data_IF_793262102122
#
_entry.id   IF_793262102122
#
_cell.length_a   1.000
_cell.length_b   1.000
_cell.length_c   1.000
_cell.angle_alpha   90.00
_cell.angle_beta   90.00
_cell.angle_gamma   90.00
#
_symmetry.space_group_name_H-M   'P 1'
#
loop_
_entity.id
_entity.type
_entity.pdbx_description
1 polymer ?
#
# COMPACT_ATOMS: atom_id res chain seq x y z
N UNK A 1 7.02 69.10 30.48
CA UNK A 1 6.80 68.83 29.07
C UNK A 1 7.97 67.92 28.15
N UNK A 2 8.24 66.89 28.49
CA UNK A 2 9.42 66.02 27.04
C UNK A 2 9.32 64.78 27.84
N UNK A 3 9.49 63.73 27.62
CA UNK A 3 9.37 62.18 27.44
C UNK A 3 10.61 61.62 27.18
N UNK A 4 11.29 60.91 28.17
CA UNK A 4 11.89 60.08 27.14
C UNK A 4 12.08 58.38 27.75
N UNK A 5 11.13 57.29 26.71
CA UNK A 5 11.34 55.88 27.15
C UNK A 5 12.57 55.54 26.66
N UNK A 6 12.60 54.22 27.27
CA UNK A 6 12.79 52.40 26.85
C UNK A 6 13.46 51.97 27.48
N UNK A 7 12.35 50.65 27.40
CA UNK A 7 13.12 48.78 27.69
C UNK A 7 14.02 48.56 27.14
N UNK A 8 14.89 48.18 28.27
CA UNK A 8 15.91 46.55 27.91
C UNK A 8 15.24 45.16 27.72
N UNK A 9 15.44 45.20 26.43
CA UNK A 9 15.24 43.96 25.83
C UNK A 9 16.57 42.77 26.09
N UNK A 10 16.13 41.78 26.64
CA UNK A 10 17.05 40.74 26.60
C UNK A 10 16.96 39.50 25.97
N UNK A 11 17.53 39.58 24.73
CA UNK A 11 17.31 38.86 23.72
C UNK A 11 18.04 36.90 23.91
N UNK A 12 17.32 35.93 24.18
CA UNK A 12 17.31 34.99 24.70
C UNK A 12 18.29 34.34 23.09
N UNK A 13 19.27 33.68 23.30
CA UNK A 13 20.08 32.71 22.54
C UNK A 13 19.47 31.43 21.91
N UNK A 14 19.47 31.97 20.10
CA UNK A 14 19.07 31.20 19.15
C UNK A 14 20.05 30.03 19.43
N UNK A 15 19.67 28.71 19.95
CA UNK A 15 20.32 27.31 20.03
C UNK A 15 19.40 27.00 18.79
N UNK A 16 20.98 26.76 17.48
CA UNK A 16 20.57 26.08 16.44
C UNK A 16 20.64 24.74 16.49
N UNK A 17 19.47 23.86 16.69
CA UNK A 17 19.38 22.62 16.77
C UNK A 17 19.71 22.01 15.23
N UNK A 18 21.26 21.69 14.79
CA UNK A 18 21.32 21.08 14.07
C UNK A 18 20.98 19.53 14.03
N UNK A 19 19.46 19.37 13.48
CA UNK A 19 19.12 17.91 13.70
C UNK A 19 20.19 17.39 12.95
N UNK A 20 20.90 16.33 12.85
CA UNK A 20 21.32 15.15 12.46
C UNK A 20 20.08 14.46 11.34
N UNK A 21 20.27 15.18 9.84
CA UNK A 21 19.55 14.20 9.24
C UNK A 21 20.38 12.68 9.38
N UNK A 22 19.50 11.91 10.15
CA UNK A 22 20.47 10.48 10.14
C UNK A 22 19.56 9.88 8.88
N UNK A 23 20.58 9.70 8.09
CA UNK A 23 20.57 9.12 6.92
C UNK A 23 19.91 7.72 7.24
N UNK A 24 18.75 7.20 7.72
CA UNK A 24 17.92 6.41 7.08
C UNK A 24 18.13 5.27 5.92
N UNK A 25 19.27 4.45 6.09
CA UNK A 25 19.57 3.94 4.89
C UNK A 25 18.15 3.30 4.50
N UNK A 26 17.68 3.76 2.89
CA UNK A 26 16.65 2.98 2.30
C UNK A 26 16.71 1.24 2.09
N UNK A 27 15.61 1.08 3.01
CA UNK A 27 15.37 -0.46 2.64
C UNK A 27 14.16 -0.99 2.18
N UNK A 28 14.07 -2.49 1.63
CA UNK A 28 13.20 -2.40 0.48
C UNK A 28 11.98 -2.68 1.81
N UNK A 29 12.02 -3.24 2.73
CA UNK A 29 11.37 -3.42 3.18
C UNK A 29 11.52 -3.92 4.79
N UNK A 30 10.68 -3.83 6.06
CA UNK A 30 11.26 -4.74 7.11
C UNK A 30 10.34 -5.88 7.44
N UNK A 31 10.27 -7.22 7.58
CA UNK A 31 9.63 -8.28 7.76
C UNK A 31 8.72 -8.17 9.07
N UNK A 32 7.69 -8.08 8.87
CA UNK A 32 6.12 -7.67 9.96
C UNK A 32 6.45 -8.69 10.86
N UNK A 33 6.86 -9.86 10.82
CA UNK A 33 7.28 -11.10 11.83
C UNK A 33 8.00 -10.54 13.04
N UNK A 34 9.13 -10.30 12.43
CA UNK A 34 10.27 -9.62 13.19
C UNK A 34 9.53 -8.59 14.52
N UNK A 35 9.15 -7.67 14.07
CA UNK A 35 8.25 -6.65 14.89
C UNK A 35 7.10 -7.40 15.77
N UNK A 36 6.43 -8.50 15.37
CA UNK A 36 5.00 -8.32 16.19
C UNK A 36 4.29 -8.49 15.04
N UNK A 37 4.25 -7.93 13.87
CA UNK A 37 3.58 -7.72 12.55
C UNK A 37 2.87 -9.32 12.45
N UNK A 38 2.12 -9.03 11.03
CA UNK A 38 1.67 -10.47 10.44
C UNK A 38 1.98 -9.60 8.93
N UNK A 39 1.96 -11.17 7.94
CA UNK A 39 1.60 -10.71 6.33
C UNK A 39 0.47 -10.74 6.08
N UNK A 40 -0.61 -10.58 7.36
CA UNK A 40 -1.90 -10.47 6.79
C UNK A 40 -2.76 -9.31 7.58
N UNK A 41 -3.75 -9.18 6.51
CA UNK A 41 -4.64 -7.74 6.94
C UNK A 41 -5.80 -8.86 8.20
N UNK A 42 -6.49 -8.12 9.00
CA UNK A 42 -7.62 -8.53 9.50
C UNK A 42 -8.92 -8.47 9.08
N UNK A 43 -9.44 -9.97 8.05
CA UNK A 43 -10.81 -9.58 7.28
C UNK A 43 -11.89 -9.91 8.55
N UNK A 44 -11.80 -9.70 9.39
CA UNK A 44 -12.84 -10.28 10.50
C UNK A 44 -12.91 -11.56 10.48
N UNK A 45 -13.45 -12.21 11.76
CA UNK A 45 -13.29 -13.33 12.43
C UNK A 45 -12.26 -14.22 12.74
N UNK A 46 -10.98 -13.53 13.28
CA UNK A 46 -10.04 -14.09 13.29
C UNK A 46 -8.84 -14.75 12.16
N UNK A 47 -9.69 -14.25 10.86
CA UNK A 47 -8.95 -14.82 9.51
C UNK A 47 -8.08 -13.85 9.09
N UNK A 48 -7.32 -13.38 7.87
CA UNK A 48 -6.78 -12.55 7.36
C UNK A 48 -6.37 -12.85 5.86
N UNK A 49 -6.16 -11.56 5.51
CA UNK A 49 -6.02 -11.69 3.77
C UNK A 49 -4.52 -11.13 3.57
N UNK A 50 -4.16 -11.77 2.71
CA UNK A 50 -2.18 -11.93 2.60
C UNK A 50 -2.12 -10.31 2.03
N UNK A 51 -1.07 -10.26 2.36
CA UNK A 51 -0.38 -8.81 2.22
C UNK A 51 0.59 -9.48 1.22
N UNK A 52 -0.04 -9.96 0.11
CA UNK A 52 0.95 -10.63 -1.12
C UNK A 52 1.65 -9.99 -2.07
N UNK A 53 1.59 -8.55 -1.88
CA UNK A 53 2.28 -7.74 -2.52
C UNK A 53 3.36 -6.60 -2.12
N UNK A 54 4.63 -6.22 -2.20
CA UNK A 54 5.19 -5.03 -1.71
C UNK A 54 5.90 -3.73 -2.84
N UNK A 55 5.30 -2.77 -2.59
CA UNK A 55 6.24 -2.09 -3.02
C UNK A 55 7.14 -1.13 -2.92
N UNK A 56 8.31 -1.58 -2.86
CA UNK A 56 9.47 -1.23 -2.04
C UNK A 56 9.82 -0.05 -1.85
N UNK A 57 10.23 -0.12 -0.48
CA UNK A 57 10.52 1.47 0.13
C UNK A 57 11.80 2.27 -0.64
N UNK A 58 12.16 1.46 -1.59
CA UNK A 58 13.55 1.78 -2.60
C UNK A 58 12.82 2.45 -3.74
N UNK A 59 11.85 2.31 -4.15
CA UNK A 59 10.64 3.00 -5.23
C UNK A 59 10.98 4.65 -5.16
N UNK A 60 10.93 5.33 -6.10
CA UNK A 60 10.90 6.82 -6.18
C UNK A 60 9.99 7.23 -5.19
N UNK A 61 10.64 8.57 -3.57
CA UNK A 61 9.82 8.62 -2.81
C UNK A 61 8.37 9.40 -3.54
N UNK A 62 8.03 9.63 -3.96
CA UNK A 62 7.26 10.46 -4.79
C UNK A 62 5.83 9.18 -5.32
N UNK A 63 6.09 7.78 -5.23
CA UNK A 63 5.38 6.73 -5.40
C UNK A 63 4.81 6.38 -4.48
N UNK A 64 5.43 6.46 -3.12
CA UNK A 64 5.21 6.39 -1.77
C UNK A 64 4.37 7.19 -1.57
N UNK A 65 3.97 8.10 -1.75
CA UNK A 65 3.06 9.25 -1.36
C UNK A 65 1.60 8.52 -1.31
N UNK A 66 0.70 9.41 -0.55
CA UNK A 66 -0.48 8.90 -0.63
C UNK A 66 -1.61 9.08 -2.60
N UNK A 67 -0.90 10.36 -2.75
CA UNK A 67 -1.19 10.59 -4.57
C UNK A 67 -0.26 9.47 -5.34
N UNK A 68 0.60 9.73 -4.69
CA UNK A 68 1.61 8.94 -5.67
C UNK A 68 1.20 7.41 -5.82
N UNK A 69 0.67 6.67 -4.96
CA UNK A 69 0.03 5.11 -5.20
C UNK A 69 -0.78 5.43 -5.90
N UNK A 70 -2.21 6.19 -5.89
CA UNK A 70 -3.18 6.51 -6.53
C UNK A 70 -2.86 6.82 -7.69
N UNK A 71 -1.79 7.70 -8.27
CA UNK A 71 -1.68 7.90 -9.58
C UNK A 71 -0.63 6.85 -10.27
N UNK A 72 0.29 5.90 -9.39
CA UNK A 72 0.47 4.74 -10.18
C UNK A 72 -0.28 3.68 -10.38
N UNK A 73 -1.76 3.40 -9.32
CA UNK A 73 -2.64 2.60 -9.92
C UNK A 73 -3.11 3.16 -10.96
N UNK A 74 -3.72 3.90 -11.04
CA UNK A 74 -4.27 4.27 -12.39
C UNK A 74 -3.32 4.03 -13.94
N UNK A 75 -2.05 4.12 -13.55
CA UNK A 75 -1.36 3.58 -14.03
C UNK A 75 -0.92 2.43 -14.78
N UNK A 76 -1.28 1.53 -14.19
CA UNK A 76 -1.88 0.27 -13.91
C UNK A 76 -3.21 -0.50 -13.99
N UNK A 77 -3.51 0.10 -14.51
CA UNK A 77 -5.36 -0.48 -14.20
C UNK A 77 -6.24 0.19 -13.44
N UNK A 78 -6.08 0.38 -12.73
CA UNK A 78 -6.85 0.69 -11.10
C UNK A 78 -6.99 1.97 -10.50
N UNK A 79 -7.95 2.44 -9.78
CA UNK A 79 -8.57 3.79 -8.99
C UNK A 79 -9.37 3.65 -8.03
N UNK A 80 -9.24 4.71 -7.85
CA UNK A 80 -10.27 4.94 -6.32
C UNK A 80 -11.41 4.10 -6.60
N UNK A 81 -12.22 3.88 -5.39
CA UNK A 81 -14.25 2.95 -5.02
C UNK A 81 -14.83 4.36 -5.88
N UNK A 82 -15.74 3.94 -6.82
CA UNK A 82 -16.57 4.04 -7.40
C UNK A 82 -17.82 5.38 -6.21
N UNK A 83 -17.59 6.88 -6.53
CA UNK A 83 -18.71 7.70 -5.48
C UNK A 83 -18.44 7.29 -4.15
N UNK A 84 -17.18 6.86 -3.59
CA UNK A 84 -16.83 6.44 -2.07
C UNK A 84 -17.97 5.63 -1.72
N UNK A 85 -18.42 4.53 -2.61
CA UNK A 85 -19.35 3.78 -2.34
C UNK A 85 -18.34 2.34 -2.30
N UNK A 86 -18.39 2.51 -0.99
CA UNK A 86 -17.12 1.19 -0.20
C UNK A 86 -17.80 -0.30 0.48
N UNK A 87 -17.83 -1.05 -0.54
CA UNK A 87 -18.83 -2.15 -0.53
C UNK A 87 -17.73 -2.95 0.13
N UNK A 88 -17.63 -3.64 1.67
CA UNK A 88 -16.74 -3.89 2.41
C UNK A 88 -16.48 -3.05 3.64
N UNK A 89 -16.09 -4.00 4.71
CA UNK A 89 -15.65 -3.39 5.99
C UNK A 89 -13.58 -2.56 6.24
N UNK A 90 -13.35 -1.88 6.58
CA UNK A 90 -12.41 -1.33 6.90
C UNK A 90 -11.27 -2.53 7.46
N UNK A 91 -11.00 -2.97 6.77
CA UNK A 91 -9.39 -3.83 6.46
C UNK A 91 -8.69 -3.06 7.71
N UNK A 92 -8.02 -4.08 9.02
CA UNK A 92 -6.51 -3.49 9.40
C UNK A 92 -5.52 -4.38 9.29
N UNK A 93 -4.33 -3.70 9.41
CA UNK A 93 -3.26 -4.72 9.85
C UNK A 93 -1.77 -4.50 10.73
N UNK A 94 -1.02 -5.30 11.57
CA UNK A 94 -0.40 -4.62 12.01
C UNK A 94 1.11 -5.42 10.97
N UNK A 95 2.06 -4.13 11.24
CA UNK A 95 3.49 -4.42 10.06
C UNK A 95 4.44 -4.44 10.75
N UNK A 96 4.29 -4.86 12.20
CA UNK A 96 5.60 -4.74 12.90
C UNK A 96 6.54 -3.86 13.13
N UNK A 97 6.09 -2.42 12.90
CA UNK A 97 6.41 -0.93 12.67
C UNK A 97 6.46 0.01 13.86
N UNK A 98 5.86 -0.74 15.04
CA UNK A 98 5.89 -0.24 16.20
C UNK A 98 4.09 0.81 16.10
N UNK A 99 3.75 0.59 15.07
CA UNK A 99 2.22 1.39 15.23
C UNK A 99 1.20 0.47 15.60
N UNK A 100 0.86 -0.47 15.73
CA UNK A 100 -0.16 -1.98 15.81
C UNK A 100 -0.63 -1.74 14.88
N UNK A 101 -1.98 -2.31 15.62
CA UNK A 101 -3.26 -2.60 13.73
C UNK A 101 -3.28 -1.06 13.75
N UNK A 102 -3.42 -0.86 12.82
CA UNK A 102 -3.95 0.38 11.42
C UNK A 102 -4.87 -0.05 10.20
N UNK A 103 -5.49 0.98 10.42
CA UNK A 103 -6.54 0.87 9.33
C UNK A 103 -5.83 1.08 7.51
N UNK A 104 -6.38 0.14 6.40
CA UNK A 104 -5.92 0.66 5.28
C UNK A 104 -5.95 2.05 4.97
N UNK A 105 -4.86 2.27 4.28
CA UNK A 105 -4.83 3.65 3.61
C UNK A 105 -5.63 3.87 2.64
N UNK A 106 -6.00 3.41 1.65
CA UNK A 106 -6.57 2.99 0.22
C UNK A 106 -7.20 1.72 0.08
N UNK A 107 -8.36 1.57 -0.72
CA UNK A 107 -9.06 0.31 -1.10
C UNK A 107 -9.09 1.13 -2.87
N UNK A 108 -8.38 0.18 -3.88
CA UNK A 108 -7.98 0.33 -5.18
C UNK A 108 -8.63 -0.91 -5.82
N UNK A 109 -9.25 -0.46 -7.01
CA UNK A 109 -10.19 -1.38 -7.20
C UNK A 109 -10.05 -1.46 -8.96
N UNK A 110 -9.84 -2.38 -9.93
CA UNK A 110 -9.86 -2.60 -11.53
C UNK A 110 -10.31 -1.03 -12.13
N UNK A 111 -10.10 -0.71 -12.88
CA UNK A 111 -10.87 0.37 -13.59
C UNK A 111 -11.61 0.10 -14.90
N UNK A 112 -11.55 -0.86 -15.16
CA UNK A 112 -11.63 -1.06 -16.92
C UNK A 112 -11.50 -0.48 -18.01
N UNK A 113 -10.37 0.32 -18.23
CA UNK A 113 -9.71 1.93 -18.89
C UNK A 113 -10.59 3.39 -18.32
N UNK A 114 -11.02 2.86 -17.27
CA UNK A 114 -12.68 4.58 -17.02
C UNK A 114 -12.42 4.32 -15.48
N UNK A 115 -11.69 5.13 -15.27
CA UNK A 115 -11.26 5.68 -13.67
C UNK A 115 -12.83 6.16 -13.09
N UNK A 116 -13.61 6.73 -13.96
CA UNK A 116 -15.14 7.10 -13.29
C UNK A 116 -16.10 5.89 -13.27
N UNK A 117 -16.35 5.47 -14.51
CA UNK A 117 -16.97 4.17 -14.26
C UNK A 117 -17.14 3.14 -14.37
N UNK A 118 -16.05 2.56 -15.11
CA UNK A 118 -14.97 1.14 -15.06
C UNK A 118 -14.80 0.88 -13.80
N UNK A 119 -14.56 1.48 -12.48
CA UNK A 119 -14.37 0.74 -10.73
C UNK A 119 -16.00 0.68 -10.44
N UNK A 120 -17.12 1.31 -10.84
CA UNK A 120 -18.57 0.96 -10.80
C UNK A 120 -18.44 -0.34 -11.42
N UNK A 121 -18.32 -0.58 -12.50
CA UNK A 121 -18.50 -2.08 -13.05
C UNK A 121 -17.71 -3.32 -12.61
N UNK A 122 -16.95 -3.02 -12.19
CA UNK A 122 -15.91 -3.62 -11.55
C UNK A 122 -16.77 -4.39 -10.11
N UNK A 123 -17.46 -3.57 -9.15
CA UNK A 123 -18.57 -3.93 -7.93
C UNK A 123 -19.71 -4.15 -8.63
N UNK A 124 -20.04 -4.42 -10.00
CA UNK A 124 -21.39 -5.30 -10.53
C UNK A 124 -21.07 -6.52 -11.13
N UNK A 125 -19.46 -6.64 -11.49
CA UNK A 125 -18.86 -7.23 -12.41
C UNK A 125 -17.33 -8.27 -11.98
N UNK A 126 -17.05 -8.39 -10.78
CA UNK A 126 -16.11 -8.42 -10.06
C UNK A 126 -14.76 -8.08 -10.39
N UNK A 127 -14.21 -7.96 -10.36
CA UNK A 127 -12.00 -8.31 -10.52
C UNK A 127 -11.36 -8.17 -9.71
N UNK A 128 -10.13 -7.67 -9.85
CA UNK A 128 -9.19 -7.64 -9.49
C UNK A 128 -9.21 -6.12 -8.26
N UNK A 129 -8.78 -6.25 -6.95
CA UNK A 129 -8.34 -4.80 -6.11
C UNK A 129 -6.95 -5.10 -5.04
N UNK A 130 -7.19 -3.85 -4.50
CA UNK A 130 -6.08 -4.40 -3.06
C UNK A 130 -6.51 -3.03 -2.36
N UNK A 131 -5.85 -3.61 -1.09
CA UNK A 131 -5.92 -2.25 -0.40
C UNK A 131 -4.63 -2.08 0.22
N UNK A 132 -4.39 -1.64 0.69
CA UNK A 132 -2.59 -0.37 0.54
C UNK A 132 -2.41 -0.19 2.06
N UNK A 133 -1.34 -0.58 2.97
CA UNK A 133 -1.09 -0.47 4.02
C UNK A 133 0.64 -0.09 4.26
N UNK A 134 0.80 0.79 5.05
CA UNK A 134 1.96 1.80 4.73
C UNK A 134 3.17 1.49 6.37
N UNK A 135 4.55 0.73 5.40
CA UNK A 135 4.91 0.65 6.99
C UNK A 135 6.32 2.12 7.28
N UNK A 136 5.41 3.28 8.37
CA UNK A 136 5.91 4.09 8.77
C UNK A 136 6.47 4.14 9.72
N UNK A 137 6.25 3.07 10.74
CA UNK A 137 6.37 3.16 12.02
C UNK A 137 7.41 3.64 12.74
N UNK A 138 7.80 4.40 13.78
CA UNK A 138 9.12 4.43 14.73
C UNK A 138 10.17 3.05 14.82
N UNK A 139 9.36 1.58 14.97
CA UNK A 139 10.40 0.59 15.22
C UNK A 139 10.92 0.27 13.95
N UNK A 140 10.62 0.68 12.81
CA UNK A 140 10.88 -0.09 11.04
C UNK A 140 10.24 0.76 9.95
N UNK A 141 10.91 1.94 10.18
CA UNK A 141 9.85 2.68 8.93
C UNK A 141 11.12 2.18 7.66
N UNK A 142 10.28 2.10 6.81
CA UNK A 142 10.86 1.89 5.24
C UNK A 142 10.37 2.98 4.37
N UNK A 143 9.14 3.25 4.59
CA UNK A 143 8.17 4.03 3.87
C UNK A 143 7.18 2.89 2.74
N UNK A 144 7.61 1.81 2.84
CA UNK A 144 7.28 0.60 2.19
C UNK A 144 5.87 0.50 1.80
N UNK A 145 4.74 -0.28 0.89
CA UNK A 145 3.53 -0.24 0.67
C UNK A 145 3.55 -1.85 0.65
N UNK A 146 2.69 -2.19 1.88
CA UNK A 146 2.09 -3.72 1.93
C UNK A 146 0.86 -3.55 1.01
N UNK A 147 0.45 -4.57 0.60
CA UNK A 147 -0.77 -4.55 -0.68
C UNK A 147 -1.84 -5.66 -0.52
N UNK A 148 -2.50 -5.91 0.27
CA UNK A 148 -3.86 -7.32 0.29
C UNK A 148 -4.22 -7.13 -1.43
N UNK A 149 -4.23 -8.01 -2.13
CA UNK A 149 -4.32 -8.32 -3.42
C UNK A 149 -5.25 -9.22 -4.14
N UNK A 150 -6.45 -9.21 -4.44
CA UNK A 150 -7.23 -10.03 -4.21
C UNK A 150 -7.86 -10.03 -6.09
N UNK A 151 -8.73 -10.94 -6.25
CA UNK A 151 -9.07 -11.34 -7.35
C UNK A 151 -10.85 -11.70 -6.83
N UNK A 152 -12.05 -10.68 -6.66
CA UNK A 152 -12.91 -11.14 -6.19
C UNK A 152 -14.03 -11.62 -7.34
N UNK A 153 -14.93 -12.46 -7.48
CA UNK A 153 -16.13 -12.67 -8.06
C UNK A 153 -17.03 -11.42 -7.88
N UNK A 154 -18.11 -11.40 -9.11
CA UNK A 154 -19.09 -10.22 -9.10
C UNK A 154 -20.07 -10.44 -8.29
N UNK A 155 -20.38 -9.21 -7.85
CA UNK A 155 -21.71 -8.95 -6.54
C UNK A 155 -22.52 -9.83 -6.89
N UNK A 156 -23.46 -10.58 -7.74
CA UNK A 156 -24.01 -11.61 -8.05
C UNK A 156 -23.51 -13.06 -7.10
N UNK A 157 -22.25 -13.15 -6.92
CA UNK A 157 -21.85 -14.03 -5.97
C UNK A 157 -21.33 -13.54 -4.86
N UNK A 158 -21.74 -12.55 -4.58
CA UNK A 158 -21.08 -11.72 -3.10
C UNK A 158 -19.80 -10.81 -2.91
N UNK A 159 -19.18 -10.98 -3.91
CA UNK A 159 -17.52 -10.94 -3.99
C UNK A 159 -16.67 -11.46 -3.38
N UNK A 160 -17.05 -12.85 -2.72
CA UNK A 160 -16.44 -13.78 -2.65
C UNK A 160 -15.10 -13.84 -3.62
N UNK A 161 -14.06 -14.59 -3.14
CA UNK A 161 -12.28 -14.21 -3.87
C UNK A 161 -12.87 -15.74 -4.70
N UNK A 162 -12.82 -15.26 -6.03
CA UNK A 162 -12.55 -16.81 -7.07
C UNK A 162 -11.48 -17.28 -6.18
N UNK A 163 -11.89 -19.03 -7.14
CA UNK A 163 -10.82 -20.36 -6.60
C UNK A 163 -9.51 -19.60 -6.89
N UNK A 164 -8.70 -19.64 -6.04
CA UNK A 164 -7.16 -18.83 -6.18
C UNK A 164 -6.90 -17.58 -6.01
N UNK A 165 -7.75 -17.02 -5.53
CA UNK A 165 -8.40 -15.44 -6.14
C UNK A 165 -7.20 -14.84 -5.73
N UNK A 166 -6.39 -14.79 -4.45
CA UNK A 166 -5.07 -13.90 -3.62
C UNK A 166 -4.33 -13.88 -5.04
N UNK A 167 -3.73 -15.54 -5.30
CA UNK A 167 -2.72 -15.56 -6.11
C UNK A 167 -2.67 -15.08 -7.38
N UNK A 168 -3.88 -15.32 -8.16
CA UNK A 168 -4.36 -15.05 -9.08
C UNK A 168 -4.54 -12.98 -9.18
N UNK A 169 -4.99 -13.22 -8.11
CA UNK A 169 -5.06 -11.47 -8.10
C UNK A 169 -3.48 -11.05 -7.98
N UNK A 170 -2.76 -11.40 -7.12
CA UNK A 170 -1.18 -11.05 -6.73
C UNK A 170 -0.57 -11.09 -8.57
N UNK A 171 -0.74 -12.28 -9.01
CA UNK A 171 -0.26 -12.37 -10.59
C UNK A 171 -0.63 -11.29 -11.75
N UNK A 172 -2.02 -10.61 -11.41
CA UNK A 172 -2.55 -9.80 -11.90
C UNK A 172 -2.09 -8.52 -12.39
N UNK A 173 -1.89 -8.54 -11.21
CA UNK A 173 -1.70 -6.75 -10.45
C UNK A 173 0.19 -6.79 -11.25
N UNK A 174 0.52 -7.90 -10.78
CA UNK A 174 2.40 -7.86 -10.97
C UNK A 174 2.59 -7.66 -12.88
N UNK A 175 1.49 -8.68 -13.40
CA UNK A 175 1.67 -8.62 -14.36
C UNK A 175 1.23 -7.19 -15.71
N UNK A 176 0.26 -6.11 -14.83
CA UNK A 176 -0.23 -5.12 -15.18
C UNK A 176 0.55 -4.24 -15.57
N UNK A 177 1.74 -4.68 -13.76
CA UNK A 177 2.67 -3.35 -13.22
C UNK A 177 3.72 -3.63 -13.58
N UNK A 178 4.29 -4.26 -14.57
CA UNK A 178 6.00 -4.81 -14.99
C UNK A 178 5.88 -3.63 -16.16
N UNK A 179 7.44 -3.64 -16.15
CA UNK A 179 7.56 -3.00 -17.73
C UNK A 179 7.38 -0.95 -17.43
N UNK A 180 6.86 -0.59 -18.38
CA UNK A 180 7.23 0.86 -18.70
C UNK A 180 5.30 1.06 -18.87
N UNK A 181 4.73 1.77 -17.85
CA UNK A 181 3.56 2.65 -17.97
C UNK A 181 3.16 3.46 -17.22
N UNK A 182 2.36 4.44 -18.08
CA UNK A 182 2.57 6.08 -17.95
C UNK A 182 0.75 6.55 -17.63
N UNK A 183 0.41 7.60 -16.57
CA UNK A 183 -0.67 7.98 -16.68
C UNK A 183 -0.17 9.74 -16.09
N UNK A 184 -1.12 10.42 -16.84
CA UNK A 184 -1.03 12.04 -16.06
C UNK A 184 0.43 12.43 -16.74
N UNK A 185 1.37 11.75 -17.57
CA UNK A 185 2.49 12.67 -17.79
C UNK A 185 3.32 12.75 -17.03
N UNK A 186 3.43 10.94 -16.17
CA UNK A 186 4.06 10.78 -15.62
C UNK A 186 4.61 9.18 -16.16
N UNK A 187 5.50 9.12 -16.34
CA UNK A 187 6.10 7.49 -17.18
C UNK A 187 7.08 6.93 -15.89
N UNK A 188 6.32 5.68 -15.26
CA UNK A 188 7.19 4.39 -14.28
C UNK A 188 7.82 3.12 -15.12
N UNK A 189 8.93 3.33 -14.49
CA UNK A 189 9.10 1.60 -14.83
C UNK A 189 9.24 0.68 -13.46
N UNK A 190 8.64 -0.34 -13.84
CA UNK A 190 8.66 -1.34 -12.31
C UNK A 190 9.10 -2.41 -12.43
N UNK A 191 10.16 -3.17 -11.73
CA UNK A 191 9.97 -4.42 -11.64
C UNK A 191 9.66 -5.02 -10.44
N UNK A 192 10.22 -6.17 -10.94
CA UNK A 192 9.60 -7.25 -9.90
C UNK A 192 10.29 -8.69 -9.58
N UNK A 193 10.37 -8.59 -7.93
CA UNK A 193 10.93 -10.17 -7.59
C UNK A 193 9.83 -10.87 -6.58
N UNK A 194 9.91 -12.43 -6.91
CA UNK A 194 9.34 -12.93 -5.98
C UNK A 194 9.84 -12.97 -4.70
N UNK A 195 9.23 -13.25 -3.77
CA UNK A 195 10.04 -13.40 -2.10
C UNK A 195 8.83 -14.53 -1.60
N UNK A 196 10.11 -15.54 -0.65
CA UNK A 196 8.87 -16.71 -0.28
C UNK A 196 9.84 -16.64 1.16
N UNK A 197 8.72 -17.17 2.36
CA UNK A 197 9.23 -17.46 3.86
C UNK A 197 8.54 -16.30 4.47
N UNK A 198 8.04 -15.32 3.62
CA UNK A 198 7.50 -14.15 4.18
C UNK A 198 5.96 -14.60 5.25
N UNK A 199 5.10 -15.31 3.93
CA UNK A 199 4.09 -16.19 4.02
C UNK A 199 4.35 -17.46 3.52
N UNK A 200 3.15 -18.21 4.57
CA UNK A 200 3.52 -19.55 4.67
C UNK A 200 2.54 -20.18 3.39
N UNK A 201 3.04 -21.27 2.46
CA UNK A 201 1.93 -21.75 1.57
C UNK A 201 0.75 -22.28 2.89
N UNK A 202 -0.33 -22.82 1.81
CA UNK A 202 -1.37 -23.40 2.53
C UNK A 202 -2.56 -22.16 2.37
N UNK A 203 -3.16 -22.79 3.75
CA UNK A 203 -4.54 -21.81 3.86
C UNK A 203 -4.65 -21.52 5.27
N UNK A 204 -4.14 -21.84 6.03
CA UNK A 204 -4.01 -21.64 7.98
C UNK A 204 -3.77 -20.12 8.32
N UNK A 205 -4.91 -19.51 8.64
CA UNK A 205 -5.24 -18.52 8.86
C UNK A 205 -5.59 -17.57 7.98
N UNK A 206 -5.85 -17.92 6.38
CA UNK A 206 -6.54 -17.35 5.39
C UNK A 206 -7.82 -17.26 5.56
N UNK A 207 -8.70 -16.17 4.97
CA UNK A 207 -9.80 -15.66 4.67
C UNK A 207 -10.35 -16.72 3.96
N UNK A 208 -11.51 -17.16 3.93
CA UNK A 208 -12.27 -18.26 2.92
C UNK A 208 -11.49 -19.66 2.70
N UNK A 209 -10.27 -20.01 3.49
CA UNK A 209 -9.33 -20.98 2.93
C UNK A 209 -9.10 -21.10 2.00
N UNK A 210 -8.57 -20.40 0.92
CA UNK A 210 -8.04 -20.23 0.28
C UNK A 210 -6.73 -20.29 -0.02
N UNK A 211 -6.28 -21.60 -0.76
CA UNK A 211 -4.64 -21.90 -0.12
C UNK A 211 -3.80 -20.53 -0.91
N UNK A 212 -2.68 -20.19 -0.29
CA UNK A 212 -1.68 -19.71 -0.73
C UNK A 212 -0.27 -20.45 -1.52
N UNK A 213 0.35 -20.12 -2.68
CA UNK A 213 1.43 -20.56 -2.55
C UNK A 213 2.59 -20.19 -1.70
N UNK A 214 2.63 -19.30 -0.94
CA UNK A 214 3.64 -18.88 -0.38
C UNK A 214 4.48 -17.97 -0.90
N UNK A 215 3.95 -16.98 -2.09
CA UNK A 215 4.78 -15.99 -2.97
C UNK A 215 4.42 -14.90 -2.39
N UNK A 216 5.18 -13.37 -1.90
CA UNK A 216 4.98 -12.07 -1.76
C UNK A 216 5.83 -11.83 -3.18
N UNK A 217 4.98 -10.68 -4.21
CA UNK A 217 5.66 -10.07 -4.92
C UNK A 217 6.36 -8.98 -4.55
N UNK A 218 7.82 -8.52 -4.47
CA UNK A 218 8.14 -6.61 -4.53
C UNK A 218 8.53 -6.25 -6.00
N UNK A 219 7.43 -5.40 -5.74
CA UNK A 219 7.65 -4.67 -6.38
C UNK A 219 8.70 -3.22 -6.41
N UNK A 220 9.88 -2.84 -7.78
CA UNK A 220 10.46 -1.57 -7.37
C UNK A 220 9.68 -0.41 -8.42
N UNK A 221 9.14 0.45 -8.26
CA UNK A 221 9.01 1.36 -9.12
C UNK A 221 9.60 2.74 -9.45
N UNK A 222 10.04 3.22 -10.12
CA UNK A 222 11.15 4.30 -10.78
C UNK A 222 10.04 5.33 -11.72
N UNK A 223 9.73 6.57 -11.12
CA UNK A 223 9.68 7.68 -12.03
C UNK A 223 10.41 7.74 -13.26
N UNK A 224 10.80 8.12 -14.38
CA UNK A 224 11.41 8.50 -15.37
C UNK A 224 11.47 9.04 -15.95
N UNK A 225 10.18 9.95 -15.81
CA UNK A 225 10.39 11.50 -16.12
C UNK A 225 8.42 12.10 -15.96
N UNK A 226 8.43 13.28 -16.04
CA UNK A 226 7.73 14.32 -15.60
C UNK A 226 7.04 15.43 -16.46
#
# INVERSE_FOLDING_TARGET
>A
MLSFNSLLSLSTYFLHRLANNVDTSSVPYYNPSLGGGSMLENAGDSLGEPLNVIISGLSTPAVLTNDGIVNYARAIGFSEECFDIHLGGLMSANLGDGNGWVNQTYELRQDYDNAGIGTCLESLVGGNHFRVFRQNGRLANSGALFLAVSQEEPATENHDPVPDGYDVGRDNLVAAAVGITSFNGITYITTAKNITGLLPPGSEGINHGIAQDGITTLLTVTIVSK
#
